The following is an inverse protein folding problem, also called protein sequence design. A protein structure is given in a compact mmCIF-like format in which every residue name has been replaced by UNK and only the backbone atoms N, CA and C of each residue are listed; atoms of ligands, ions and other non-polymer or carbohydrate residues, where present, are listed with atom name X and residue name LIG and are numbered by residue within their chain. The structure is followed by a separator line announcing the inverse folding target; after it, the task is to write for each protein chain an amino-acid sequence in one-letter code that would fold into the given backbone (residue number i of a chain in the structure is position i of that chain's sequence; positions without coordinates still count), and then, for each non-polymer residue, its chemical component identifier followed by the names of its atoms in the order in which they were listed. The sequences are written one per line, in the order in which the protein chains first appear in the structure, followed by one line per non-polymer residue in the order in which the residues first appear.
data_IF_668077695275
#
_entry.id   IF_668077695275
#
_cell.length_a   1.000
_cell.length_b   1.000
_cell.length_c   1.000
_cell.angle_alpha   90.00
_cell.angle_beta   90.00
_cell.angle_gamma   90.00
#
_symmetry.space_group_name_H-M   'P 1'
#
loop_
_entity.id
_entity.type
_entity.pdbx_description
1 polymer ?
#
# COMPACT_ATOMS: atom_id res chain seq x y z
N UNK A 1 6.51 -2.93 8.14
CA UNK A 1 6.02 -3.21 7.52
C UNK A 1 5.35 -4.29 6.98
N UNK A 2 4.24 -3.87 5.56
CA UNK A 2 3.44 -4.59 5.46
C UNK A 2 3.19 -5.51 4.41
N UNK A 3 2.79 -6.11 3.53
CA UNK A 3 2.57 -6.75 2.58
C UNK A 3 1.21 -7.27 2.07
N UNK A 4 0.70 -6.47 0.85
CA UNK A 4 -0.45 -6.26 0.29
C UNK A 4 -0.70 -7.63 -0.49
N UNK A 5 -2.22 -8.24 -0.15
CA UNK A 5 -2.19 -9.15 -1.35
C UNK A 5 -3.37 -9.18 -2.07
N UNK A 6 -3.02 -9.15 -3.32
CA UNK A 6 -4.45 -9.11 -4.31
C UNK A 6 -4.52 -10.44 -5.07
N UNK A 7 -5.96 -10.59 -4.91
CA UNK A 7 -6.76 -11.77 -5.54
C UNK A 7 -7.62 -11.58 -6.33
N UNK A 8 -7.66 -12.53 -8.02
CA UNK A 8 -8.67 -11.79 -8.93
C UNK A 8 -8.75 -13.07 -9.63
N UNK A 9 -10.28 -13.13 -9.98
CA UNK A 9 -10.90 -14.30 -11.03
C UNK A 9 -11.14 -13.61 -12.13
N UNK A 10 -11.11 -14.00 -12.93
CA UNK A 10 -12.05 -13.46 -14.91
C UNK A 10 -12.62 -14.70 -14.94
N UNK A 11 -13.99 -14.51 -15.39
CA UNK A 11 -15.21 -15.09 -16.29
C UNK A 11 -15.31 -14.76 -17.20
N UNK A 12 -15.37 -16.01 -17.83
CA UNK A 12 -15.55 -16.38 -19.54
C UNK A 12 -16.13 -15.30 -20.21
N UNK A 13 -17.40 -14.25 -19.56
CA UNK A 13 -17.99 -13.05 -20.29
C UNK A 13 -17.26 -12.08 -19.88
N UNK A 14 -16.14 -11.91 -19.13
CA UNK A 14 -14.55 -10.83 -18.90
C UNK A 14 -15.32 -10.14 -17.73
N UNK A 15 -16.35 -10.87 -16.91
CA UNK A 15 -16.27 -10.08 -15.72
C UNK A 15 -15.09 -10.17 -14.71
N UNK A 16 -14.99 -9.54 -14.11
CA UNK A 16 -13.75 -9.88 -13.08
C UNK A 16 -14.41 -9.43 -11.66
N UNK A 17 -13.70 -10.60 -10.40
CA UNK A 17 -14.34 -10.49 -9.20
C UNK A 17 -12.62 -10.44 -8.47
N UNK A 18 -12.42 -9.40 -7.93
CA UNK A 18 -10.77 -9.28 -7.13
C UNK A 18 -11.28 -8.86 -5.36
N UNK A 19 -10.14 -9.17 -5.19
CA UNK A 19 -10.20 -8.74 -3.76
C UNK A 19 -8.80 -8.24 -2.85
N UNK A 20 -8.56 -7.59 -1.92
CA UNK A 20 -7.74 -7.41 -1.48
C UNK A 20 -7.13 -7.45 0.20
N UNK A 21 -6.01 -7.92 0.52
CA UNK A 21 -6.00 -7.96 1.75
C UNK A 21 -4.43 -7.68 2.89
N UNK A 22 -4.56 -6.90 3.32
CA UNK A 22 -3.25 -6.49 4.22
C UNK A 22 -2.59 -7.15 5.35
N UNK A 23 -1.51 -7.73 5.37
CA UNK A 23 -1.18 -8.12 6.16
C UNK A 23 0.17 -7.83 7.00
N UNK A 24 0.35 -7.20 8.22
CA UNK A 24 1.30 -7.09 8.90
C UNK A 24 2.16 -7.75 9.26
N UNK A 25 3.59 -7.61 8.60
CA UNK A 25 4.86 -8.48 9.06
C UNK A 25 5.53 -8.03 9.79
N UNK A 26 6.40 -9.07 11.05
CA UNK A 26 7.19 -8.16 11.84
C UNK A 26 8.28 -7.74 11.19
N UNK A 27 9.06 -6.27 12.15
CA UNK A 27 10.33 -5.91 11.58
C UNK A 27 11.40 -6.74 11.95
N UNK A 28 12.04 -6.86 10.33
CA UNK A 28 13.07 -8.37 10.68
C UNK A 28 14.00 -7.33 9.82
N UNK A 29 15.99 -7.72 10.65
CA UNK A 29 16.31 -7.32 9.44
C UNK A 29 17.33 -8.27 9.15
N UNK A 30 17.49 -7.90 7.49
CA UNK A 30 18.39 -9.17 6.75
C UNK A 30 19.40 -9.93 7.59
N UNK A 31 20.43 -9.51 7.86
CA UNK A 31 21.53 -9.75 9.03
C UNK A 31 20.82 -9.29 10.46
N UNK A 32 21.26 -10.95 10.51
CA UNK A 32 21.39 -11.24 11.93
C UNK A 32 22.67 -11.20 12.41
N UNK A 33 22.63 -10.21 13.40
CA UNK A 33 23.42 -9.93 14.52
C UNK A 33 23.50 -10.17 15.86
N UNK A 34 24.57 -10.63 16.52
CA UNK A 34 24.45 -11.13 18.26
C UNK A 34 25.75 -10.54 18.55
N UNK A 35 25.75 -9.78 19.46
CA UNK A 35 26.79 -9.33 20.64
C UNK A 35 26.77 -9.96 22.05
N UNK A 36 27.92 -10.42 22.11
CA UNK A 36 28.02 -11.26 23.99
C UNK A 36 29.07 -10.94 24.39
N UNK A 37 29.40 -10.48 25.66
CA UNK A 37 30.88 -10.57 26.34
C UNK A 37 30.70 -12.25 26.86
N UNK A 38 32.32 -12.54 26.86
CA UNK A 38 32.89 -13.73 27.57
C UNK A 38 32.50 -13.35 29.23
N UNK A 39 32.38 -12.12 30.07
CA UNK A 39 31.82 -12.64 31.16
C UNK A 39 30.74 -10.92 31.34
N UNK A 40 30.00 -11.31 32.12
CA UNK A 40 28.74 -9.92 32.18
C UNK A 40 29.32 -9.15 33.14
N UNK A 41 29.68 -9.49 33.96
CA UNK A 41 30.91 -8.28 35.00
C UNK A 41 31.86 -8.78 35.58
N UNK A 42 33.03 -7.96 35.57
CA UNK A 42 34.05 -8.31 35.93
C UNK A 42 35.15 -7.10 36.53
N UNK A 43 36.12 -7.46 37.22
CA UNK A 43 37.02 -6.59 37.75
C UNK A 43 37.81 -5.65 37.01
N UNK A 44 37.64 -4.27 37.62
CA UNK A 44 38.46 -3.28 36.91
C UNK A 44 39.55 -3.23 36.27
N UNK A 45 40.24 -3.31 34.85
CA UNK A 45 41.12 -3.18 34.60
C UNK A 45 41.52 -4.94 34.25
N UNK A 46 40.40 -5.62 34.26
CA UNK A 46 40.45 -6.94 33.86
C UNK A 46 40.35 -7.56 32.26
N UNK A 47 40.71 -7.99 31.46
CA UNK A 47 40.54 -8.20 30.47
C UNK A 47 39.12 -9.47 29.75
N UNK A 48 37.88 -8.60 29.07
CA UNK A 48 37.42 -9.27 28.34
C UNK A 48 36.84 -9.40 27.34
N UNK A 49 36.32 -10.48 27.08
CA UNK A 49 36.37 -10.33 25.32
C UNK A 49 34.25 -10.27 24.92
N UNK A 50 34.84 -9.82 23.74
CA UNK A 50 33.81 -9.22 23.26
C UNK A 50 33.43 -9.88 21.73
N UNK A 51 32.50 -10.90 21.70
CA UNK A 51 31.79 -11.67 21.00
C UNK A 51 30.82 -11.17 20.22
N UNK A 52 31.42 -11.09 18.76
CA UNK A 52 30.44 -10.38 17.75
C UNK A 52 29.87 -11.33 16.70
N UNK A 53 28.66 -11.67 16.05
CA UNK A 53 28.09 -13.07 14.97
C UNK A 53 27.62 -11.97 14.34
N UNK A 54 28.36 -12.22 12.89
CA UNK A 54 27.46 -11.17 11.82
C UNK A 54 27.66 -12.51 10.84
N UNK A 55 27.13 -11.99 9.63
CA UNK A 55 27.33 -12.61 7.79
C UNK A 55 28.62 -12.38 7.65
N UNK A 56 29.49 -13.27 6.58
CA UNK A 56 30.33 -13.17 6.27
C UNK A 56 30.59 -11.61 5.12
N UNK A 57 31.62 -11.49 5.48
CA UNK A 57 31.90 -10.01 4.56
C UNK A 57 30.94 -8.69 5.37
N UNK A 58 30.31 -9.05 6.30
CA UNK A 58 29.59 -7.84 6.70
C UNK A 58 30.41 -6.72 7.46
N UNK A 59 30.40 -5.49 7.27
CA UNK A 59 30.98 -4.01 7.97
C UNK A 59 29.80 -4.12 9.77
N UNK A 60 30.89 -4.34 10.85
CA UNK A 60 29.78 -3.49 11.79
C UNK A 60 30.85 -2.77 12.84
N UNK A 61 29.80 -1.60 13.23
CA UNK A 61 30.40 -1.00 14.13
C UNK A 61 29.97 -1.08 15.31
N UNK A 62 30.81 -0.35 16.38
CA UNK A 62 30.76 -0.83 17.58
C UNK A 62 30.46 0.58 18.48
N UNK A 63 30.02 0.27 19.65
CA UNK A 63 29.66 1.53 20.30
C UNK A 63 29.40 0.79 21.39
N UNK A 64 30.77 1.57 22.53
CA UNK A 64 30.23 0.96 24.28
C UNK A 64 30.26 2.55 24.42
N UNK A 65 29.01 2.64 25.74
CA UNK A 65 28.99 3.76 26.43
C UNK A 65 28.37 3.14 28.23
N UNK A 66 29.12 4.03 29.09
CA UNK A 66 28.51 3.84 30.10
C UNK A 66 27.45 4.23 30.46
N UNK A 67 26.76 3.26 31.39
CA UNK A 67 25.72 3.50 32.25
C UNK A 67 25.25 4.73 32.52
N UNK A 68 26.13 5.83 33.36
CA UNK A 68 25.48 7.08 33.14
C UNK A 68 25.13 7.83 32.35
N UNK A 69 25.83 7.69 30.90
CA UNK A 69 25.69 8.54 29.73
C UNK A 69 23.74 8.21 29.35
N UNK A 70 23.52 7.14 29.86
CA UNK A 70 22.02 6.39 29.46
C UNK A 70 21.44 7.08 29.83
N UNK A 71 21.74 7.89 31.23
CA UNK A 71 20.60 9.22 31.83
C UNK A 71 20.49 10.16 31.02
N UNK A 72 20.99 10.33 30.06
CA UNK A 72 20.58 11.76 29.02
C UNK A 72 20.07 11.31 27.94
N UNK A 73 19.51 11.78 27.51
CA UNK A 73 18.35 11.42 26.58
C UNK A 73 19.40 11.26 25.24
N UNK A 74 19.97 10.36 25.10
CA UNK A 74 21.20 9.54 24.25
C UNK A 74 20.07 8.46 23.19
N UNK A 75 19.84 9.15 22.23
CA UNK A 75 19.29 8.67 20.90
C UNK A 75 19.86 6.80 20.43
N UNK A 76 19.44 6.46 21.08
CA UNK A 76 19.80 4.82 21.26
C UNK A 76 19.13 4.36 20.09
N UNK A 77 19.80 3.94 18.97
CA UNK A 77 19.00 3.51 17.22
C UNK A 77 18.21 2.01 17.41
N UNK A 78 17.20 2.30 17.47
CA UNK A 78 16.30 0.87 17.48
C UNK A 78 16.11 0.74 16.56
N UNK A 79 15.19 -0.90 16.47
CA UNK A 79 14.73 -1.52 15.20
C UNK A 79 14.19 -0.44 14.27
N UNK A 80 13.03 0.17 15.14
CA UNK A 80 11.84 0.84 15.02
C UNK A 80 12.70 2.45 13.85
N UNK A 81 13.76 2.69 14.52
CA UNK A 81 14.02 4.66 14.22
C UNK A 81 14.64 3.99 12.77
N UNK A 82 15.26 3.00 12.34
CA UNK A 82 15.99 2.48 11.16
C UNK A 82 14.64 2.34 10.03
N UNK A 83 13.52 1.52 10.52
CA UNK A 83 12.27 1.27 9.54
C UNK A 83 11.30 2.50 9.29
N UNK A 84 11.60 3.28 9.88
CA UNK A 84 10.77 4.73 9.92
C UNK A 84 11.85 5.56 9.09
N UNK A 85 13.06 6.12 9.24
CA UNK A 85 14.21 6.61 8.14
C UNK A 85 13.96 6.38 6.41
N UNK A 86 13.75 5.05 6.44
CA UNK A 86 12.84 4.32 5.16
C UNK A 86 12.05 4.18 4.48
N UNK A 87 11.26 4.79 5.32
CA UNK A 87 9.84 5.12 4.97
C UNK A 87 9.50 6.55 3.84
N UNK A 88 9.61 6.00 2.42
CA UNK A 88 9.79 6.80 1.54
C UNK A 88 8.73 7.75 1.88
N UNK A 89 8.56 8.87 1.14
CA UNK A 89 7.03 9.73 1.52
C UNK A 89 5.75 9.12 0.63
N UNK A 90 4.78 8.83 0.39
CA UNK A 90 3.67 8.64 -0.70
C UNK A 90 3.23 9.93 -1.15
N UNK A 91 3.88 10.36 -1.87
CA UNK A 91 3.54 11.64 -2.60
C UNK A 91 2.97 11.18 -3.72
N UNK A 92 2.76 10.00 -4.26
CA UNK A 92 2.02 9.68 -5.73
C UNK A 92 0.56 9.46 -5.56
N UNK A 93 0.04 9.14 -4.42
CA UNK A 93 -1.22 8.58 -4.69
C UNK A 93 -1.87 9.23 -3.63
N UNK A 94 -2.71 10.34 -3.66
CA UNK A 94 -3.62 10.48 -2.39
C UNK A 94 -4.67 10.00 -1.85
N UNK A 95 -5.57 9.97 -1.29
CA UNK A 95 -6.51 9.50 -0.49
C UNK A 95 -7.64 8.97 -1.77
N UNK A 96 -7.91 9.25 -2.55
CA UNK A 96 -8.49 8.92 -3.86
C UNK A 96 -8.14 8.09 -4.56
N UNK A 97 -7.00 7.72 -4.86
CA UNK A 97 -6.43 7.29 -5.84
C UNK A 97 -5.44 8.38 -6.50
N UNK A 98 -5.25 8.09 -7.75
CA UNK A 98 -4.05 8.60 -9.20
C UNK A 98 -4.46 10.21 -8.66
N UNK A 99 -3.29 10.75 -9.40
CA UNK A 99 -3.35 12.15 -9.68
C UNK A 99 -4.18 12.21 -11.00
N UNK A 100 -4.83 13.35 -11.20
CA UNK A 100 -6.03 13.65 -12.06
C UNK A 100 -5.13 13.24 -14.04
N UNK A 101 -4.22 13.46 -14.28
CA UNK A 101 -3.27 13.43 -15.24
C UNK A 101 -3.09 11.54 -15.37
N UNK A 102 -2.95 10.82 -14.27
CA UNK A 102 -2.72 9.49 -14.39
C UNK A 102 -4.00 8.58 -14.34
N UNK A 103 -5.26 9.54 -14.46
CA UNK A 103 -6.36 8.56 -13.57
C UNK A 103 -7.24 8.51 -14.87
N UNK A 104 -7.56 7.19 -15.16
CA UNK A 104 -8.25 6.80 -16.26
C UNK A 104 -9.67 7.31 -16.66
N UNK A 105 -9.96 7.95 -16.81
CA UNK A 105 -11.01 8.30 -17.33
C UNK A 105 -12.53 8.21 -18.22
N UNK A 106 -13.26 7.23 -18.22
CA UNK A 106 -13.93 6.61 -19.45
C UNK A 106 -14.57 7.63 -19.80
N UNK A 107 -14.46 8.15 -21.20
CA UNK A 107 -15.75 8.70 -22.28
C UNK A 107 -16.95 8.53 -21.90
N UNK A 108 -17.40 7.46 -21.80
CA UNK A 108 -18.82 7.18 -22.08
C UNK A 108 -19.27 6.07 -20.65
N UNK A 109 -19.48 6.16 -19.64
CA UNK A 109 -19.26 5.17 -18.42
C UNK A 109 -20.99 5.20 -18.27
N UNK A 110 -21.73 5.50 -19.70
CA UNK A 110 -23.28 5.38 -18.39
C UNK A 110 -23.50 3.84 -19.62
N UNK A 111 -24.49 3.03 -18.70
CA UNK A 111 -25.30 2.05 -19.51
C UNK A 111 -25.92 2.46 -20.04
N UNK A 112 -26.89 1.58 -21.67
CA UNK A 112 -27.69 2.00 -22.63
C UNK A 112 -29.25 1.73 -21.49
N UNK A 113 -29.67 2.74 -21.31
CA UNK A 113 -30.97 2.47 -20.68
C UNK A 113 -31.83 1.39 -21.41
N UNK A 114 -32.59 0.49 -20.43
CA UNK A 114 -33.00 -0.67 -20.35
C UNK A 114 -34.30 -0.05 -20.21
N UNK A 115 -35.17 0.44 -21.29
CA UNK A 115 -36.51 0.51 -21.58
C UNK A 115 -37.26 -0.54 -21.70
N UNK A 116 -38.32 -0.39 -21.04
CA UNK A 116 -39.49 -1.92 -21.29
C UNK A 116 -40.38 -1.36 -22.36
N UNK A 117 -40.26 0.00 -23.09
CA UNK A 117 -40.86 0.29 -23.76
C UNK A 117 -40.00 1.43 -24.97
N UNK A 118 -40.68 1.36 -26.16
CA UNK A 118 -39.65 1.49 -27.31
C UNK A 118 -40.24 3.03 -27.15
N UNK A 119 -38.60 3.87 -27.42
CA UNK A 119 -38.29 5.02 -27.03
C UNK A 119 -38.84 5.75 -27.95
N UNK A 120 -39.60 7.09 -27.09
CA UNK A 120 -40.66 7.85 -27.82
C UNK A 120 -39.75 9.02 -28.00
N UNK A 121 -39.90 9.73 -28.69
CA UNK A 121 -39.17 11.34 -29.56
C UNK A 121 -39.49 11.85 -28.09
N UNK A 122 -40.39 11.73 -27.28
CA UNK A 122 -40.24 12.62 -25.71
C UNK A 122 -39.40 12.05 -24.93
N UNK A 123 -39.28 10.74 -24.77
CA UNK A 123 -37.84 10.44 -23.78
C UNK A 123 -36.64 10.49 -24.32
N UNK A 124 -36.77 10.84 -25.70
CA UNK A 124 -34.79 11.18 -25.87
C UNK A 124 -34.23 12.41 -25.46
N UNK A 125 -34.72 13.02 -25.00
CA UNK A 125 -34.45 14.68 -24.24
C UNK A 125 -34.42 14.32 -22.34
N UNK A 126 -34.70 13.60 -22.06
CA UNK A 126 -33.48 12.62 -20.67
C UNK A 126 -32.29 13.05 -20.76
N UNK A 127 -31.85 13.94 -20.33
CA UNK A 127 -30.65 14.76 -20.42
C UNK A 127 -29.56 13.83 -19.42
N UNK A 128 -29.27 12.69 -19.96
CA UNK A 128 -28.13 11.97 -19.42
C UNK A 128 -26.67 12.59 -19.30
N UNK A 129 -26.77 12.15 -17.60
CA UNK A 129 -24.83 12.69 -17.53
C UNK A 129 -24.14 11.89 -16.11
N UNK A 130 -23.29 11.72 -16.51
CA UNK A 130 -22.57 11.09 -15.64
C UNK A 130 -21.49 11.99 -14.96
N UNK A 131 -21.46 11.76 -13.16
CA UNK A 131 -20.11 12.27 -12.70
C UNK A 131 -19.01 12.22 -13.59
N UNK A 132 -18.13 13.33 -13.40
CA UNK A 132 -16.36 12.83 -14.01
C UNK A 132 -16.01 12.45 -13.41
N UNK A 133 -16.32 11.91 -11.96
CA UNK A 133 -15.53 11.38 -10.76
C UNK A 133 -16.48 10.43 -10.05
N UNK A 134 -16.00 8.85 -10.33
CA UNK A 134 -16.95 7.65 -9.70
C UNK A 134 -15.49 7.13 -8.66
N UNK A 135 -16.57 7.11 -6.94
CA UNK A 135 -15.76 6.82 -6.23
C UNK A 135 -16.74 5.29 -5.96
N UNK A 136 -17.17 4.96 -6.35
CA UNK A 136 -17.72 3.72 -5.97
C UNK A 136 -16.64 2.56 -6.31
N UNK A 137 -17.15 1.39 -5.69
CA UNK A 137 -15.78 0.67 -5.57
C UNK A 137 -15.96 -0.57 -6.40
N UNK A 138 -15.13 -0.46 -6.91
CA UNK A 138 -14.92 -1.52 -8.08
C UNK A 138 -13.87 -2.46 -8.24
N UNK A 139 -13.34 -3.30 -9.04
CA UNK A 139 -12.15 -3.96 -9.24
C UNK A 139 -10.95 -3.42 -9.05
N UNK A 140 -11.20 -1.94 -10.41
CA UNK A 140 -9.90 -1.19 -10.46
C UNK A 140 -9.60 -0.49 -9.40
N UNK A 141 -10.15 0.23 -8.35
CA UNK A 141 -10.46 0.45 -7.47
C UNK A 141 -9.27 0.44 -6.40
N UNK A 142 -9.38 -1.56 -6.58
CA UNK A 142 -8.34 -2.14 -5.38
C UNK A 142 -7.06 -2.18 -5.86
N UNK A 143 -7.27 -2.62 -7.46
CA UNK A 143 -5.54 -2.06 -8.12
C UNK A 143 -5.12 -0.66 -7.97
N UNK A 144 -6.05 0.74 -7.53
CA UNK A 144 -5.44 2.02 -7.37
C UNK A 144 -5.12 2.02 -6.12
N UNK A 145 -5.62 1.22 -4.97
CA UNK A 145 -5.23 0.75 -3.62
C UNK A 145 -3.86 0.41 -3.04
N UNK A 146 -3.62 -0.38 -4.18
CA UNK A 146 -2.19 -1.18 -4.91
C UNK A 146 -1.27 -0.49 -5.62
N UNK A 147 -1.39 0.83 -5.84
CA UNK A 147 -0.89 1.94 -6.09
C UNK A 147 -0.16 1.05 -8.05
N UNK A 148 -1.51 0.30 -8.27
CA UNK A 148 -0.87 0.02 -9.92
C UNK A 148 -2.40 0.28 -10.71
N UNK A 149 -1.32 0.63 -12.14
CA UNK A 149 -2.37 1.05 -13.19
C UNK A 149 -2.56 -0.41 -13.85
N UNK A 150 -3.47 -0.93 -14.12
CA UNK A 150 -4.10 -2.09 -15.12
C UNK A 150 -4.26 -1.50 -16.18
N UNK A 151 -3.87 -2.26 -17.30
CA UNK A 151 -4.34 -2.29 -18.65
C UNK A 151 -4.69 -3.54 -19.39
N UNK A 152 -6.26 -3.83 -19.58
CA UNK A 152 -7.36 -5.01 -19.57
C UNK A 152 -8.36 -5.06 -20.66
N UNK A 153 -8.58 -6.42 -21.55
CA UNK A 153 -9.49 -5.94 -21.75
C UNK A 153 -10.75 -6.39 -21.03
N UNK A 154 -10.79 -6.72 -19.78
CA UNK A 154 -11.89 -7.16 -19.42
C UNK A 154 -12.97 -6.15 -18.33
N UNK A 155 -13.65 -6.19 -17.89
CA UNK A 155 -14.75 -5.44 -17.41
C UNK A 155 -14.25 -5.38 -16.05
N UNK A 156 -13.15 -4.24 -15.35
CA UNK A 156 -12.79 -3.87 -14.32
C UNK A 156 -13.48 -3.00 -13.19
N UNK A 157 -14.48 -1.70 -14.08
CA UNK A 157 -14.83 -0.56 -13.75
C UNK A 157 -16.20 -0.59 -13.87
N UNK A 158 -16.82 -0.62 -12.69
CA UNK A 158 -18.21 -0.37 -12.53
C UNK A 158 -19.26 0.69 -13.28
N UNK A 159 -19.60 -0.18 -13.99
CA UNK A 159 -20.77 1.05 -14.73
C UNK A 159 -21.73 1.77 -13.91
N UNK A 160 -22.00 2.92 -14.94
CA UNK A 160 -22.54 4.31 -13.77
C UNK A 160 -24.16 4.26 -14.49
N UNK A 161 -25.49 4.48 -13.70
CA UNK A 161 -26.19 4.78 -14.26
C UNK A 161 -26.34 5.99 -14.06
N UNK A 162 -27.19 6.59 -15.84
CA UNK A 162 -27.00 8.19 -16.02
C UNK A 162 -28.30 8.53 -16.06
N UNK A 163 -29.32 7.67 -15.28
CA UNK A 163 -30.42 8.38 -15.39
C UNK A 163 -31.12 9.07 -14.04
N UNK A 164 -30.78 10.93 -14.81
CA UNK A 164 -31.05 11.69 -13.42
C UNK A 164 -32.09 11.20 -12.39
N UNK A 165 -31.74 11.45 -11.20
CA UNK A 165 -33.18 11.25 -10.27
C UNK A 165 -34.30 12.00 -11.31
N UNK A 166 -35.68 11.81 -10.74
CA UNK A 166 -36.82 12.41 -11.21
C UNK A 166 -37.08 13.00 -9.86
N UNK A 167 -36.93 14.17 -9.21
CA UNK A 167 -37.29 14.88 -8.27
C UNK A 167 -38.53 15.61 -8.57
#
# INVERSE_FOLDING_TARGET
PSANLLLYAIFADGEVAADVDVFTISKCFKHKVTLDFSAEEDLPGSKVNLHLKADPGSLCSIRAVDKSVLLKDDTVMTPESVYELGAEDDYMIGGRGFAYHLEDFEPYPCLPPVLPFLPTPRNRRSLMGAPWYQSEADVYSLFKELRMKILTNTKVKKPVSCLRPTY
#
